data_IF_569875513847
#
_entry.id   IF_569875513847
#
_cell.length_a   1.000
_cell.length_b   1.000
_cell.length_c   1.000
_cell.angle_alpha   90.00
_cell.angle_beta   90.00
_cell.angle_gamma   90.00
#
_symmetry.space_group_name_H-M   'P 1'
#
loop_
_entity.id
_entity.type
_entity.pdbx_description
1 polymer ?
#
# COMPACT_ATOMS: atom_id res chain seq x y z
N UNK A 1 -11.12 8.41 -24.43
CA UNK A 1 -10.58 9.85 -24.36
C UNK A 1 -10.16 9.87 -25.81
N UNK A 2 -10.89 10.51 -26.55
CA UNK A 2 -10.05 10.93 -28.59
C UNK A 2 -9.59 11.69 -28.47
N UNK A 3 -8.25 11.87 -28.45
CA UNK A 3 -7.18 12.51 -29.30
C UNK A 3 -5.86 12.30 -29.22
N UNK A 4 -5.35 11.34 -28.78
CA UNK A 4 -3.88 10.75 -28.91
C UNK A 4 -3.78 10.39 -30.26
N UNK A 5 -2.22 10.56 -30.49
CA UNK A 5 -1.87 10.47 -32.40
C UNK A 5 -1.60 8.65 -32.12
N UNK A 6 -1.89 8.05 -33.26
CA UNK A 6 -1.90 6.41 -33.32
C UNK A 6 -0.73 6.00 -32.98
N UNK A 7 -0.86 5.02 -32.09
CA UNK A 7 0.36 4.66 -31.49
C UNK A 7 0.35 5.07 -29.99
N UNK A 8 -0.03 5.84 -29.76
CA UNK A 8 0.21 6.19 -28.06
C UNK A 8 -0.57 5.86 -27.51
N UNK A 9 -0.63 4.94 -26.14
CA UNK A 9 -1.50 5.00 -25.47
C UNK A 9 -1.76 5.67 -24.28
N UNK A 10 -3.25 6.08 -23.41
CA UNK A 10 -3.51 7.26 -22.35
C UNK A 10 -2.24 6.43 -21.38
N UNK A 11 -1.83 7.08 -20.89
CA UNK A 11 -1.19 6.77 -19.31
C UNK A 11 -2.00 7.04 -18.11
N UNK A 12 -1.87 6.55 -17.32
CA UNK A 12 -3.01 6.39 -15.91
C UNK A 12 -1.99 6.37 -14.65
N UNK A 13 -1.72 7.25 -13.90
CA UNK A 13 -0.93 7.66 -12.34
C UNK A 13 -1.48 6.27 -11.47
N UNK A 14 -1.00 5.69 -11.00
CA UNK A 14 -1.18 4.64 -10.25
C UNK A 14 -0.13 4.95 -9.11
N UNK A 15 -0.55 5.32 -7.73
CA UNK A 15 0.31 5.95 -6.50
C UNK A 15 0.05 4.73 -5.40
N UNK A 16 0.99 3.79 -5.11
CA UNK A 16 0.76 3.22 -3.66
C UNK A 16 1.41 4.31 -2.11
N UNK A 17 0.84 4.00 -1.39
CA UNK A 17 0.83 3.66 0.03
C UNK A 17 0.51 2.64 1.40
N UNK A 18 1.49 2.35 2.82
CA UNK A 18 1.28 2.18 3.40
C UNK A 18 0.85 2.62 4.65
N UNK A 19 -0.47 2.50 5.12
CA UNK A 19 -1.42 3.02 6.22
C UNK A 19 -1.43 1.86 7.60
N UNK A 20 -1.11 2.51 8.65
CA UNK A 20 -1.73 1.95 9.81
C UNK A 20 -2.70 2.02 10.57
N UNK A 21 -3.76 1.57 11.15
CA UNK A 21 -4.82 1.30 12.03
C UNK A 21 -4.58 1.09 13.05
N UNK A 22 -4.64 1.55 14.83
CA UNK A 22 -4.60 0.90 15.45
C UNK A 22 -5.97 0.85 16.14
N UNK A 23 -6.60 -0.41 17.29
CA UNK A 23 -7.26 0.13 17.86
C UNK A 23 -7.45 1.23 18.69
N UNK A 24 -6.52 1.73 19.45
CA UNK A 24 -6.32 2.72 20.70
C UNK A 24 -6.10 4.33 19.69
N UNK A 25 -6.76 3.88 18.62
CA UNK A 25 -6.61 5.68 17.52
C UNK A 25 -8.07 6.04 17.79
N UNK A 26 -8.42 6.36 18.70
CA UNK A 26 -9.33 7.10 19.63
C UNK A 26 -9.46 8.57 19.53
N UNK A 27 -10.52 9.57 19.17
CA UNK A 27 -10.29 10.71 19.68
C UNK A 27 -8.86 11.07 21.05
N UNK A 28 -8.42 12.24 20.57
CA UNK A 28 -7.29 12.79 21.79
C UNK A 28 -8.33 13.53 22.78
N UNK A 29 -9.15 14.04 22.39
CA UNK A 29 -9.89 14.87 23.45
C UNK A 29 -11.08 14.45 23.15
N UNK A 30 -12.10 14.11 24.64
CA UNK A 30 -13.34 13.65 24.61
C UNK A 30 -13.68 14.37 25.61
N UNK A 31 -15.01 14.98 25.86
CA UNK A 31 -15.79 15.72 26.74
C UNK A 31 -16.24 14.37 27.91
N UNK A 32 -16.05 15.21 28.78
CA UNK A 32 -15.88 14.27 30.33
C UNK A 32 -17.22 15.00 31.23
N UNK A 33 -17.84 14.56 31.95
CA UNK A 33 -18.32 15.04 33.33
C UNK A 33 -17.80 15.21 34.19
N UNK A 34 -18.10 16.16 35.32
CA UNK A 34 -17.25 16.65 36.26
C UNK A 34 -16.87 15.35 37.42
N UNK A 35 -17.53 14.49 37.42
CA UNK A 35 -17.28 13.52 37.93
C UNK A 35 -16.44 11.85 37.45
N UNK A 36 -16.35 12.04 36.39
CA UNK A 36 -15.92 11.04 35.19
C UNK A 36 -14.10 11.05 35.26
N UNK A 37 -13.23 10.20 35.48
CA UNK A 37 -12.63 9.86 34.56
C UNK A 37 -12.26 8.86 33.75
N UNK A 38 -12.14 8.94 32.77
CA UNK A 38 -12.41 7.75 31.68
C UNK A 38 -10.69 7.00 31.69
N UNK A 39 -10.27 5.85 31.88
CA UNK A 39 -8.91 5.49 31.97
C UNK A 39 -8.86 4.66 30.53
N UNK A 40 -8.15 5.47 29.35
CA UNK A 40 -7.86 5.09 28.45
C UNK A 40 -6.53 4.89 28.47
N UNK A 41 -6.25 3.08 27.89
CA UNK A 41 -5.58 2.55 27.60
C UNK A 41 -4.55 3.60 27.08
N UNK A 42 -2.87 3.15 27.55
CA UNK A 42 -1.80 4.14 26.63
C UNK A 42 -1.03 3.23 26.27
N UNK A 43 -0.94 1.83 25.40
CA UNK A 43 -0.59 1.55 24.49
C UNK A 43 -1.80 1.68 22.87
N UNK A 44 -1.22 1.75 21.71
CA UNK A 44 -1.47 1.87 20.13
C UNK A 44 -2.92 0.17 20.86
N UNK A 45 -2.68 -0.82 21.39
CA UNK A 45 -3.23 -1.49 20.74
C UNK A 45 -2.74 -2.48 20.02
N UNK A 46 -3.54 -3.44 19.20
CA UNK A 46 -3.89 -4.42 18.17
C UNK A 46 -3.89 -2.99 16.95
N UNK A 47 -2.87 -3.06 15.45
CA UNK A 47 -2.69 -2.37 14.77
C UNK A 47 -3.35 -3.48 13.34
N UNK A 48 -3.93 -2.63 12.18
CA UNK A 48 -4.06 -3.39 11.27
C UNK A 48 -3.43 -2.77 10.42
N UNK A 49 -2.10 -3.08 9.54
CA UNK A 49 -1.36 -2.28 8.27
C UNK A 49 -2.00 -2.29 7.11
N UNK A 50 -2.72 -1.59 6.35
CA UNK A 50 -3.49 -1.67 4.83
C UNK A 50 -2.19 -1.09 3.98
N UNK A 51 -2.09 -1.99 2.63
CA UNK A 51 -1.40 -1.50 1.54
C UNK A 51 -2.31 -1.23 0.63
N UNK A 52 -2.62 -0.19 -0.35
CA UNK A 52 -3.37 -0.08 -1.47
C UNK A 52 -2.45 0.98 -2.27
N UNK A 53 -3.72 0.83 -3.53
CA UNK A 53 -2.99 1.58 -4.62
C UNK A 53 -4.40 2.65 -5.04
N UNK A 54 -4.16 3.98 -5.42
CA UNK A 54 -4.76 5.04 -6.25
C UNK A 54 -4.47 5.27 -7.50
N UNK A 55 -5.64 5.68 -7.99
CA UNK A 55 -5.87 6.54 -9.14
C UNK A 55 -6.29 7.35 -8.98
N UNK A 56 -6.13 8.76 -10.43
CA UNK A 56 -6.80 9.35 -10.23
C UNK A 56 -8.69 9.30 -9.86
N UNK A 57 -8.86 8.56 -10.31
CA UNK A 57 -10.52 7.66 -10.10
C UNK A 57 -10.64 7.42 -8.75
N UNK A 58 -9.85 7.24 -7.96
CA UNK A 58 -9.65 6.67 -6.57
C UNK A 58 -9.51 4.99 -6.18
N UNK A 59 -9.33 4.41 -5.57
CA UNK A 59 -8.39 2.97 -5.40
C UNK A 59 -8.77 2.20 -6.84
N UNK A 60 -7.78 1.63 -7.22
CA UNK A 60 -7.26 0.52 -7.92
C UNK A 60 -8.90 -0.59 -7.62
N UNK A 61 -9.23 -0.37 -8.56
CA UNK A 61 -10.84 -1.65 -8.09
C UNK A 61 -10.66 -2.22 -9.59
N UNK A 62 -10.90 -3.51 -10.10
CA UNK A 62 -11.55 -4.27 -10.71
C UNK A 62 -12.95 -3.72 -10.47
N UNK A 63 -13.61 -4.05 -11.78
CA UNK A 63 -14.77 -3.91 -12.76
C UNK A 63 -15.78 -4.24 -11.56
N UNK A 64 -15.18 -6.01 -11.02
CA UNK A 64 -16.39 -6.11 -10.30
C UNK A 64 -16.47 -6.39 -9.27
N UNK A 65 -16.30 -4.67 -8.80
CA UNK A 65 -15.95 -4.38 -7.08
C UNK A 65 -14.77 -5.21 -6.47
N UNK A 66 -13.58 -6.10 -6.68
CA UNK A 66 -12.79 -6.52 -6.51
C UNK A 66 -11.28 -5.18 -6.13
N UNK A 67 -10.73 -4.91 -4.70
CA UNK A 67 -9.19 -4.21 -4.51
C UNK A 67 -8.42 -4.98 -4.70
N UNK A 68 -7.67 -3.99 -5.21
CA UNK A 68 -5.89 -4.26 -5.17
C UNK A 68 -5.46 -4.32 -3.64
N UNK A 69 -6.16 -3.88 -2.54
CA UNK A 69 -5.42 -3.55 -1.46
C UNK A 69 -5.43 -5.06 -0.60
N UNK A 70 -4.21 -4.86 0.74
CA UNK A 70 -3.87 -6.08 1.77
C UNK A 70 -3.87 -5.20 2.53
N UNK A 71 -4.37 -6.14 3.42
CA UNK A 71 -4.10 -6.57 4.62
C UNK A 71 -3.43 -7.19 5.95
N UNK A 72 -2.78 -6.60 6.48
CA UNK A 72 -1.95 -7.49 7.42
C UNK A 72 -2.59 -6.94 9.14
N UNK A 73 -2.37 -7.98 9.62
CA UNK A 73 -2.11 -7.58 11.44
C UNK A 73 -1.19 -7.32 11.91
N UNK A 74 -0.78 -6.47 12.34
CA UNK A 74 0.33 -5.01 12.38
C UNK A 74 0.23 -5.78 13.85
N UNK A 75 1.78 -6.24 13.96
CA UNK A 75 2.46 -6.50 15.75
C UNK A 75 2.64 -8.34 15.94
N UNK A 76 3.79 -7.91 17.14
CA UNK A 76 4.37 -9.12 17.66
C UNK A 76 5.84 -9.63 16.21
N UNK A 77 5.26 -10.45 15.30
CA UNK A 77 6.44 -11.34 14.52
C UNK A 77 6.11 -10.62 12.91
N UNK A 78 4.50 -10.01 12.88
CA UNK A 78 4.02 -9.84 11.26
C UNK A 78 4.15 -8.81 11.06
N UNK A 79 5.11 -8.17 9.86
CA UNK A 79 5.39 -7.18 9.51
C UNK A 79 5.26 -6.65 7.71
N UNK A 80 4.34 -5.50 6.95
CA UNK A 80 5.39 -5.76 5.91
C UNK A 80 6.17 -5.77 5.23
N UNK A 81 7.03 -6.47 4.05
CA UNK A 81 7.72 -6.57 3.64
C UNK A 81 7.92 -6.29 1.79
N UNK A 82 8.52 -5.96 1.31
CA UNK A 82 8.92 -5.69 0.13
C UNK A 82 8.37 -7.21 -0.74
N UNK A 83 8.41 -8.36 -0.19
CA UNK A 83 8.48 -9.41 -0.79
C UNK A 83 6.79 -9.68 -1.15
N UNK A 84 6.12 -8.99 0.26
CA UNK A 84 4.69 -8.67 -0.24
C UNK A 84 4.14 -7.85 -1.01
N UNK A 85 4.96 -6.51 -0.91
CA UNK A 85 4.60 -5.51 -1.97
C UNK A 85 4.99 -6.37 -3.47
N UNK A 86 5.65 -6.93 -3.89
CA UNK A 86 5.62 -7.32 -5.09
C UNK A 86 4.92 -8.43 -5.52
N UNK A 87 4.50 -9.03 -4.57
CA UNK A 87 3.34 -10.10 -4.76
C UNK A 87 1.93 -9.57 -4.62
N UNK A 88 2.20 -8.47 -4.19
CA UNK A 88 0.32 -7.53 -4.32
C UNK A 88 0.50 -7.03 -6.03
N UNK A 89 1.38 -6.53 -6.03
CA UNK A 89 1.31 -5.43 -7.50
C UNK A 89 1.84 -6.67 -8.24
N UNK A 90 2.23 -8.36 -8.55
CA UNK A 90 2.59 -8.54 -9.55
C UNK A 90 1.03 -9.89 -9.52
N UNK A 91 0.38 -10.33 -8.81
CA UNK A 91 -0.49 -11.12 -8.57
C UNK A 91 -1.85 -10.38 -8.56
N UNK A 92 -2.10 -9.16 -8.06
CA UNK A 92 -3.40 -8.47 -7.86
C UNK A 92 -3.51 -6.99 -8.54
N UNK A 93 -2.66 -5.95 -8.31
CA UNK A 93 -2.71 -5.02 -8.88
C UNK A 93 -2.58 -4.60 -10.12
N UNK A 94 -1.79 -5.62 -10.99
CA UNK A 94 -1.69 -5.32 -12.47
C UNK A 94 -3.03 -6.08 -13.26
N UNK A 95 -3.29 -7.12 -12.38
CA UNK A 95 -4.46 -7.47 -13.21
C UNK A 95 -5.63 -6.78 -13.38
N UNK A 96 -6.03 -6.33 -12.25
CA UNK A 96 -6.94 -5.57 -11.71
C UNK A 96 -7.09 -4.09 -12.44
N UNK A 97 -5.71 -3.75 -12.59
CA UNK A 97 -5.21 -2.65 -13.81
C UNK A 97 -5.60 -2.73 -15.44
N UNK A 98 -4.81 -3.67 -15.56
CA UNK A 98 -5.58 -4.22 -16.90
C UNK A 98 -7.13 -4.36 -17.33
N UNK A 99 -7.80 -5.08 -16.49
CA UNK A 99 -8.94 -5.24 -16.21
C UNK A 99 -10.09 -3.52 -16.26
N UNK A 100 -9.65 -3.12 -15.39
CA UNK A 100 -9.81 -1.71 -15.00
C UNK A 100 -9.96 -0.16 -15.83
N UNK A 101 -8.34 -0.36 -16.84
CA UNK A 101 -8.13 0.46 -18.09
C UNK A 101 -7.40 0.08 -18.97
N UNK A 102 -8.21 -0.50 -19.72
CA UNK A 102 -8.12 -1.30 -20.86
C UNK A 102 -7.84 -0.38 -22.26
N UNK A 103 -6.80 -0.65 -22.49
CA UNK A 103 -5.87 -0.36 -23.86
C UNK A 103 -5.19 1.27 -23.29
N UNK A 104 -4.38 1.09 -21.76
CA UNK A 104 -3.85 2.21 -21.14
C UNK A 104 -3.11 1.94 -20.36
N UNK A 105 -1.85 2.40 -20.66
CA UNK A 105 -0.70 2.51 -20.14
C UNK A 105 -0.16 2.58 -18.39
N UNK A 106 -0.01 2.18 -17.39
CA UNK A 106 0.67 2.27 -16.09
C UNK A 106 1.55 2.87 -15.78
N UNK A 107 1.46 3.81 -15.33
CA UNK A 107 2.69 4.28 -14.07
C UNK A 107 2.90 4.01 -12.93
N UNK A 108 3.48 3.36 -12.38
CA UNK A 108 3.56 2.89 -11.06
C UNK A 108 4.28 4.29 -10.34
N UNK A 109 3.83 4.83 -8.85
CA UNK A 109 4.61 5.55 -8.23
C UNK A 109 4.44 4.90 -6.55
N UNK A 110 6.18 4.24 -6.08
CA UNK A 110 5.92 4.09 -5.30
C UNK A 110 7.05 5.03 -4.30
N UNK A 111 6.65 4.91 -2.83
CA UNK A 111 7.51 5.74 -1.61
C UNK A 111 9.13 5.08 -1.70
N UNK A 112 9.87 5.75 -0.80
CA UNK A 112 11.21 5.24 -0.82
C UNK A 112 11.45 4.57 0.36
N UNK A 113 10.13 4.00 0.73
CA UNK A 113 10.48 3.69 1.86
C UNK A 113 11.36 1.99 2.38
N UNK A 114 12.21 1.66 3.26
CA UNK A 114 12.79 0.37 3.41
C UNK A 114 12.27 -0.94 3.26
N UNK A 115 10.42 -1.10 3.18
CA UNK A 115 10.44 -2.31 2.75
C UNK A 115 9.73 -2.00 1.36
N UNK A 116 10.14 -0.75 0.88
CA UNK A 116 9.99 -0.76 -0.76
C UNK A 116 11.43 -1.05 -1.51
N UNK A 117 12.68 -1.09 -0.51
CA UNK A 117 13.95 -1.30 -1.14
C UNK A 117 14.47 -2.57 -1.06
N UNK A 118 13.71 -3.40 -1.61
CA UNK A 118 14.04 -4.74 -1.67
C UNK A 118 15.10 -4.90 -3.17
N UNK A 119 16.36 -5.59 -2.77
CA UNK A 119 17.05 -5.91 -4.02
C UNK A 119 16.83 -7.46 -4.25
N UNK A 120 16.49 -7.51 -5.71
CA UNK A 120 16.15 -8.79 -6.32
C UNK A 120 17.33 -9.43 -5.57
N UNK A 121 16.86 -11.00 -5.02
CA UNK A 121 17.77 -11.89 -4.88
C UNK A 121 18.76 -12.52 -5.65
N UNK A 122 19.13 -11.98 -6.79
CA UNK A 122 20.45 -11.89 -7.99
C UNK A 122 20.73 -10.86 -7.61
N UNK A 123 20.34 -9.89 -6.92
CA UNK A 123 21.17 -8.47 -7.02
C UNK A 123 22.64 -8.39 -6.17
N UNK A 124 23.64 -8.06 -7.20
CA UNK A 124 24.96 -7.70 -6.73
C UNK A 124 25.20 -6.59 -5.46
N UNK A 125 24.78 -7.00 -4.49
CA UNK A 125 25.18 -5.79 -3.20
C UNK A 125 26.76 -6.01 -3.35
N UNK A 126 27.29 -4.74 -3.23
CA UNK A 126 28.33 -4.49 -2.82
C UNK A 126 28.86 -4.77 -1.44
N UNK A 127 28.05 -4.62 -0.64
CA UNK A 127 28.37 -5.00 1.01
C UNK A 127 27.93 -5.89 1.26
N UNK A 128 27.87 -7.18 0.85
CA UNK A 128 27.47 -8.48 1.09
C UNK A 128 28.82 -9.63 -0.16
N UNK A 129 29.62 -8.47 -0.78
CA UNK A 129 30.68 -9.19 -1.45
C UNK A 129 31.86 -9.18 -0.43
N UNK A 130 32.09 -10.37 0.18
CA UNK A 130 33.18 -10.38 1.30
C UNK A 130 34.33 -10.13 0.31
N UNK A 131 34.98 -8.81 0.74
CA UNK A 131 36.22 -8.43 0.70
C UNK A 131 37.58 -9.74 1.22
N UNK A 132 37.77 -9.94 0.40
CA UNK A 132 39.14 -10.82 0.71
C UNK A 132 40.07 -9.57 1.12
#
# INVERSE_FOLDING_TARGET
PPNLPEGIWPVVLIVHDELTFNANDGRSKIWIKDDNVPLKKKSCGKGIMVSDFLTPGGQLQHPDSHLATCSIEYGRDTWWDGDQLVEQVLKLAISIFESAFPGCQDLWLFDNASSQSGHSKDALRACDMNLS
#
